data_IF_815423789401
#
_entry.id   IF_815423789401
#
_cell.length_a   1.000
_cell.length_b   1.000
_cell.length_c   1.000
_cell.angle_alpha   90.00
_cell.angle_beta   90.00
_cell.angle_gamma   90.00
#
_symmetry.space_group_name_H-M   'P 1'
#
loop_
_entity.id
_entity.type
_entity.pdbx_description
1 polymer ?
#
# COMPACT_ATOMS: atom_id res chain seq x y z
N UNK A 1 -96.96 7.86 -31.69
CA UNK A 1 -95.48 7.20 -31.50
C UNK A 1 -94.90 7.85 -30.39
N UNK A 2 -94.34 7.14 -29.45
CA UNK A 2 -93.93 6.94 -28.31
C UNK A 2 -92.46 6.93 -28.48
N UNK A 3 -91.36 8.01 -28.03
CA UNK A 3 -90.35 8.33 -27.34
C UNK A 3 -89.96 7.57 -26.20
N UNK A 4 -89.10 6.42 -26.74
CA UNK A 4 -88.31 5.19 -25.33
C UNK A 4 -87.44 6.62 -24.90
N UNK A 5 -87.47 6.58 -23.48
CA UNK A 5 -86.10 6.97 -22.83
C UNK A 5 -85.27 5.99 -22.73
N UNK A 6 -84.19 6.03 -22.82
CA UNK A 6 -82.66 5.39 -23.00
C UNK A 6 -82.35 5.95 -21.59
N UNK A 7 -82.39 5.32 -20.33
CA UNK A 7 -81.45 4.76 -19.07
C UNK A 7 -80.44 4.82 -19.48
N UNK A 8 -79.45 6.06 -19.66
CA UNK A 8 -77.83 5.84 -19.38
C UNK A 8 -77.40 5.53 -17.89
N UNK A 9 -77.37 3.78 -17.79
CA UNK A 9 -77.00 3.62 -16.25
C UNK A 9 -74.53 4.28 -16.58
N UNK A 10 -75.19 4.75 -15.58
CA UNK A 10 -73.95 5.49 -15.32
C UNK A 10 -72.68 4.05 -14.88
N UNK A 11 -71.49 3.37 -15.62
CA UNK A 11 -70.82 2.57 -15.49
C UNK A 11 -69.65 3.46 -14.36
N UNK A 12 -69.51 3.08 -13.38
CA UNK A 12 -68.39 3.67 -12.15
C UNK A 12 -67.06 3.03 -12.80
N UNK A 13 -66.47 3.40 -13.39
CA UNK A 13 -64.97 3.22 -13.85
C UNK A 13 -64.36 2.88 -12.30
N UNK A 14 -64.16 1.55 -12.08
CA UNK A 14 -63.09 1.29 -11.18
C UNK A 14 -61.71 1.30 -11.49
N UNK A 15 -61.14 2.66 -11.09
CA UNK A 15 -59.90 2.76 -11.19
C UNK A 15 -58.83 1.74 -10.61
N UNK A 16 -58.30 0.45 -11.41
CA UNK A 16 -57.61 -0.14 -10.27
C UNK A 16 -56.19 0.20 -10.61
N UNK A 17 -55.37 0.93 -9.45
CA UNK A 17 -54.18 1.18 -9.29
C UNK A 17 -53.29 0.17 -9.26
N UNK A 18 -52.64 -0.16 -10.55
CA UNK A 18 -51.72 -0.88 -10.86
C UNK A 18 -50.34 -0.51 -10.35
N UNK A 19 -49.90 -0.28 -8.86
CA UNK A 19 -49.17 -0.58 -7.96
C UNK A 19 -48.12 -1.46 -8.59
N UNK A 20 -47.23 -0.89 -10.08
CA UNK A 20 -45.81 -1.44 -10.02
C UNK A 20 -45.12 -1.16 -8.84
N UNK A 21 -44.79 -2.65 -8.50
CA UNK A 21 -43.51 -2.74 -7.17
C UNK A 21 -42.35 -2.71 -8.04
N UNK A 22 -41.90 -1.50 -8.56
CA UNK A 22 -40.41 -1.63 -8.75
C UNK A 22 -39.33 -2.70 -7.64
N UNK A 23 -39.73 -3.92 -8.33
CA UNK A 23 -38.58 -4.49 -7.30
C UNK A 23 -36.79 -3.39 -8.30
N UNK A 24 -36.66 -2.93 -6.90
CA UNK A 24 -35.01 -2.35 -7.24
C UNK A 24 -34.56 -3.81 -6.82
N UNK A 25 -34.45 -4.53 -7.85
CA UNK A 25 -32.94 -5.24 -8.56
C UNK A 25 -31.71 -4.32 -7.92
N UNK A 26 -31.44 -4.43 -7.01
CA UNK A 26 -29.84 -4.37 -6.59
C UNK A 26 -29.20 -5.28 -7.31
N UNK A 27 -28.66 -4.83 -8.73
CA UNK A 27 -27.44 -5.46 -9.50
C UNK A 27 -26.70 -6.23 -8.02
N UNK A 28 -26.74 -7.12 -7.91
CA UNK A 28 -25.44 -7.51 -7.07
C UNK A 28 -24.08 -6.29 -7.91
N UNK A 29 -23.51 -5.96 -6.71
CA UNK A 29 -22.12 -5.08 -6.90
C UNK A 29 -21.16 -6.37 -7.40
N UNK A 30 -20.93 -5.84 -8.55
CA UNK A 30 -19.99 -7.20 -10.06
C UNK A 30 -18.64 -6.90 -8.60
N UNK A 31 -18.72 -7.90 -7.93
CA UNK A 31 -17.69 -8.31 -7.12
C UNK A 31 -16.36 -7.92 -7.69
N UNK A 32 -15.46 -7.19 -7.22
CA UNK A 32 -14.56 -6.59 -8.41
C UNK A 32 -13.46 -8.13 -8.40
N UNK A 33 -13.67 -8.32 -9.60
CA UNK A 33 -13.24 -9.68 -10.07
C UNK A 33 -11.08 -9.18 -9.81
N UNK A 34 -10.95 -9.15 -9.17
CA UNK A 34 -9.42 -8.94 -9.00
C UNK A 34 -8.87 -9.96 -7.76
N UNK A 35 -7.75 -10.61 -7.93
CA UNK A 35 -6.95 -11.07 -7.40
C UNK A 35 -5.68 -10.73 -6.45
N UNK A 36 -6.38 -11.21 -4.69
CA UNK A 36 -5.90 -11.03 -3.56
C UNK A 36 -4.75 -11.98 -3.06
N UNK A 37 -3.77 -12.01 -2.68
CA UNK A 37 -2.84 -12.76 -1.76
C UNK A 37 -2.42 -11.97 -0.34
N UNK A 38 -2.30 -12.38 0.64
CA UNK A 38 -1.61 -12.10 1.70
C UNK A 38 -0.05 -11.54 1.53
N UNK A 39 0.75 -10.65 1.48
CA UNK A 39 2.23 -10.55 1.41
C UNK A 39 2.86 -11.08 2.52
N UNK A 40 3.62 -12.37 2.06
CA UNK A 40 4.43 -12.89 3.18
C UNK A 40 6.11 -12.73 3.10
N UNK A 41 6.58 -12.08 2.09
CA UNK A 41 7.47 -11.37 2.32
C UNK A 41 8.48 -10.51 3.09
N UNK A 42 9.52 -10.28 3.08
CA UNK A 42 9.65 -9.06 3.72
C UNK A 42 10.88 -8.45 2.97
N UNK A 43 10.83 -7.36 3.02
CA UNK A 43 12.06 -6.87 2.23
C UNK A 43 13.44 -6.20 3.88
N UNK A 44 14.48 -6.48 3.80
CA UNK A 44 14.77 -6.11 4.84
C UNK A 44 16.11 -4.85 4.58
N UNK A 45 16.92 -3.77 5.37
CA UNK A 45 17.97 -3.11 5.46
C UNK A 45 18.28 -4.14 6.42
N UNK A 46 19.85 -4.45 6.31
CA UNK A 46 20.57 -4.78 7.06
C UNK A 46 22.07 -3.54 7.26
N UNK A 47 22.33 -3.88 8.74
CA UNK A 47 23.50 -3.23 8.85
C UNK A 47 25.09 -3.49 8.65
N UNK A 48 25.37 -2.20 7.43
CA UNK A 48 26.66 -2.17 6.71
C UNK A 48 27.40 -2.49 7.43
N UNK A 49 29.19 -2.81 6.78
CA UNK A 49 30.16 -2.75 7.31
C UNK A 49 30.73 -1.30 7.50
N UNK A 50 30.71 -0.87 8.48
CA UNK A 50 31.09 0.97 9.03
C UNK A 50 32.21 1.04 7.59
N UNK A 51 32.21 2.22 6.78
CA UNK A 51 32.95 2.38 5.69
C UNK A 51 33.27 4.12 6.22
N UNK A 52 35.02 4.32 6.20
CA UNK A 52 35.79 5.79 6.57
C UNK A 52 35.03 6.71 5.91
N UNK A 53 33.74 5.81 4.93
CA UNK A 53 33.30 7.68 4.46
C UNK A 53 32.07 8.29 5.34
N UNK A 54 32.93 9.76 5.59
CA UNK A 54 31.76 10.48 6.69
C UNK A 54 30.53 10.61 5.87
N UNK A 55 29.38 10.10 6.67
CA UNK A 55 27.65 10.71 6.94
C UNK A 55 27.78 12.28 5.95
N UNK A 56 27.21 12.02 4.57
CA UNK A 56 27.19 13.04 4.05
C UNK A 56 25.66 13.96 4.54
N UNK A 57 25.84 14.96 5.35
CA UNK A 57 24.82 15.69 6.01
C UNK A 57 23.30 16.14 4.45
N UNK A 58 22.41 15.17 5.03
CA UNK A 58 20.99 15.18 4.22
C UNK A 58 20.61 16.83 4.63
N UNK A 59 20.72 17.39 3.31
CA UNK A 59 19.70 18.71 3.68
C UNK A 59 18.13 18.41 3.75
N UNK A 60 17.89 18.85 5.07
CA UNK A 60 16.31 18.89 5.00
C UNK A 60 15.98 19.12 3.66
N UNK A 61 14.54 17.76 3.79
CA UNK A 61 13.54 18.59 2.10
C UNK A 61 12.89 19.90 2.59
N UNK A 62 13.05 20.85 1.90
CA UNK A 62 12.73 22.20 1.99
C UNK A 62 11.82 22.25 1.18
N UNK A 63 10.10 22.97 1.85
CA UNK A 63 9.16 23.07 0.89
C UNK A 63 8.52 21.74 -0.26
N UNK A 64 8.52 20.77 0.56
CA UNK A 64 7.61 19.27 -0.05
C UNK A 64 6.09 20.05 0.36
N UNK A 65 5.77 19.56 -1.37
CA UNK A 65 4.28 19.48 -1.03
C UNK A 65 3.56 18.16 -1.30
N UNK A 66 3.04 17.90 -0.27
CA UNK A 66 2.11 16.29 -0.14
C UNK A 66 1.15 16.27 -1.28
N UNK A 67 1.80 15.25 -1.90
CA UNK A 67 0.48 14.42 -3.61
C UNK A 67 -0.13 13.43 -2.60
N UNK A 68 0.56 12.68 -1.52
CA UNK A 68 -0.38 11.38 -0.88
C UNK A 68 -0.53 11.74 0.45
N UNK A 69 -0.95 11.46 1.21
CA UNK A 69 -1.94 11.18 2.90
C UNK A 69 -1.06 9.94 3.02
N UNK A 70 0.09 9.76 4.27
CA UNK A 70 0.41 8.78 5.06
C UNK A 70 0.30 9.18 6.50
N UNK A 71 -0.15 7.83 6.74
CA UNK A 71 -0.71 7.74 8.41
C UNK A 71 0.09 6.58 8.51
N UNK A 72 1.16 6.86 10.14
CA UNK A 72 1.68 5.98 10.78
C UNK A 72 1.08 5.98 11.81
N UNK A 73 0.57 4.32 12.05
CA UNK A 73 0.40 3.79 13.11
C UNK A 73 1.35 2.86 14.42
N UNK A 74 1.91 4.05 15.61
CA UNK A 74 2.94 3.37 16.40
C UNK A 74 3.28 2.60 16.72
N UNK A 75 3.59 1.34 17.19
CA UNK A 75 3.79 0.60 18.16
C UNK A 75 5.05 0.69 19.11
N UNK A 76 5.07 1.11 20.20
CA UNK A 76 6.61 1.32 21.31
C UNK A 76 7.29 2.31 20.48
N UNK A 77 7.10 3.02 19.56
CA UNK A 77 7.89 4.05 19.29
C UNK A 77 8.63 4.98 20.78
N UNK A 78 9.77 5.63 20.73
CA UNK A 78 10.04 6.89 21.30
C UNK A 78 9.85 7.66 20.55
N UNK A 79 9.72 9.21 21.55
CA UNK A 79 9.26 10.26 20.58
C UNK A 79 10.17 11.25 19.82
N UNK A 80 11.33 10.71 19.85
CA UNK A 80 12.73 10.52 18.99
C UNK A 80 12.34 10.71 18.07
N UNK A 81 12.14 9.19 17.91
CA UNK A 81 11.88 7.87 16.68
C UNK A 81 10.89 8.54 15.85
N UNK A 82 10.17 9.04 16.49
CA UNK A 82 8.42 9.20 15.94
C UNK A 82 8.72 10.25 14.54
N UNK A 83 9.62 11.24 15.42
CA UNK A 83 10.32 12.68 14.36
C UNK A 83 10.34 12.18 13.06
N UNK A 84 12.04 11.32 13.43
CA UNK A 84 12.85 10.87 12.38
C UNK A 84 11.91 9.98 11.52
N UNK A 85 11.13 9.16 11.74
CA UNK A 85 10.08 8.46 10.61
C UNK A 85 9.07 9.54 10.68
N UNK A 86 8.58 10.74 10.44
CA UNK A 86 7.93 11.54 10.09
C UNK A 86 8.89 12.24 8.96
N UNK A 87 9.70 12.67 9.06
CA UNK A 87 10.80 13.13 8.22
C UNK A 87 10.69 12.32 6.84
N UNK A 88 10.60 10.98 7.37
CA UNK A 88 10.76 9.89 6.09
C UNK A 88 9.23 9.73 5.39
N UNK A 89 8.67 10.19 6.37
CA UNK A 89 6.53 9.73 5.71
C UNK A 89 6.89 10.94 4.69
N UNK A 90 7.22 12.37 4.96
CA UNK A 90 6.87 13.63 4.32
C UNK A 90 7.71 13.60 2.96
N UNK A 91 8.87 12.84 2.61
CA UNK A 91 9.10 12.52 1.52
C UNK A 91 9.02 11.93 0.25
N UNK A 92 8.07 10.92 1.51
CA UNK A 92 7.32 9.67 0.37
C UNK A 92 5.94 10.35 -0.09
N UNK A 93 5.74 11.30 0.93
CA UNK A 93 4.04 11.94 0.36
C UNK A 93 4.41 13.19 -0.34
N UNK A 94 5.46 13.34 -1.09
CA UNK A 94 5.59 14.37 -1.70
C UNK A 94 6.05 13.91 -3.09
N UNK A 95 5.99 12.87 -3.15
CA UNK A 95 7.14 11.64 -3.78
C UNK A 95 6.26 11.23 -4.28
N UNK A 96 5.09 10.29 -4.13
CA UNK A 96 3.95 9.50 -3.98
C UNK A 96 2.71 9.93 -3.66
N UNK A 97 2.12 9.17 -5.36
CA UNK A 97 0.74 10.39 -5.97
C UNK A 97 -0.57 8.97 -5.70
N UNK A 98 -1.05 9.73 -4.37
CA UNK A 98 -2.77 8.71 -4.11
C UNK A 98 -3.25 9.54 -3.52
N UNK A 99 -4.88 8.84 -3.57
CA UNK A 99 -5.89 9.97 -3.50
C UNK A 99 -6.50 9.29 -2.34
N UNK A 100 -5.92 8.07 -2.19
CA UNK A 100 -6.80 6.87 -0.96
C UNK A 100 -5.07 7.10 0.06
N UNK A 101 -5.51 7.20 0.96
CA UNK A 101 -5.03 7.07 2.33
C UNK A 101 -3.79 5.85 2.69
N UNK A 102 -2.18 6.10 2.99
CA UNK A 102 -1.44 5.16 3.04
C UNK A 102 -1.24 4.53 3.95
N UNK A 103 -1.89 3.89 4.67
CA UNK A 103 -1.84 3.38 6.56
C UNK A 103 -0.66 2.51 6.80
N UNK A 104 0.12 2.86 7.62
CA UNK A 104 1.12 1.95 8.18
C UNK A 104 1.08 1.61 9.32
N UNK A 105 1.08 0.39 9.54
CA UNK A 105 1.59 -0.09 11.08
C UNK A 105 3.05 -0.04 11.44
N UNK A 106 3.50 0.16 11.86
CA UNK A 106 5.13 0.73 12.41
C UNK A 106 5.43 0.01 13.77
N UNK A 107 5.93 -1.01 13.98
CA UNK A 107 6.54 -1.45 15.50
C UNK A 107 7.89 -1.34 15.90
N UNK A 108 8.16 -0.50 16.92
CA UNK A 108 9.48 -0.62 17.64
C UNK A 108 9.81 -2.07 18.71
N UNK A 109 10.61 -2.87 18.05
CA UNK A 109 11.17 -3.70 18.76
C UNK A 109 11.89 -4.45 18.76
N UNK A 110 12.67 -5.88 19.39
CA UNK A 110 13.84 -6.26 19.03
C UNK A 110 13.67 -7.43 17.94
N UNK A 111 14.67 -6.92 16.91
CA UNK A 111 14.93 -8.47 15.97
C UNK A 111 15.17 -9.72 16.26
N UNK A 112 14.88 -11.06 15.79
CA UNK A 112 15.43 -11.99 16.16
C UNK A 112 16.72 -11.66 15.65
N UNK A 113 16.69 -11.07 14.45
CA UNK A 113 18.07 -11.87 13.39
C UNK A 113 18.67 -10.74 13.35
N UNK A 114 20.48 -11.16 13.40
CA UNK A 114 20.95 -10.28 13.82
C UNK A 114 21.43 -9.48 12.57
N UNK A 115 22.08 -8.14 12.34
CA UNK A 115 22.07 -7.00 11.87
C UNK A 115 20.81 -6.42 11.12
N UNK A 116 19.50 -6.56 10.83
CA UNK A 116 18.45 -6.51 10.67
C UNK A 116 18.36 -5.13 11.46
N UNK A 117 18.38 -3.92 10.68
CA UNK A 117 17.95 -2.33 11.27
C UNK A 117 16.02 -2.29 11.18
N UNK A 118 15.77 -2.87 10.13
CA UNK A 118 14.45 -2.69 9.89
C UNK A 118 13.82 -3.86 8.82
N UNK A 119 12.61 -3.77 8.68
CA UNK A 119 11.51 -4.99 7.94
C UNK A 119 10.84 -4.09 7.23
N UNK A 120 10.09 -4.47 5.81
CA UNK A 120 8.79 -3.95 5.57
C UNK A 120 8.32 -5.35 4.82
N UNK A 121 6.71 -5.13 4.46
CA UNK A 121 5.96 -5.41 3.75
C UNK A 121 4.80 -5.27 3.63
N UNK A 122 4.34 -5.48 2.22
CA UNK A 122 2.72 -4.85 1.94
C UNK A 122 1.54 -5.13 2.89
N UNK A 123 0.79 -4.83 2.55
CA UNK A 123 -0.53 -5.34 3.24
C UNK A 123 -0.72 -6.70 2.48
N UNK A 124 -1.16 -6.33 1.61
CA UNK A 124 -1.12 -7.54 0.54
C UNK A 124 -0.76 -7.25 -1.06
N UNK A 125 -0.72 -8.10 -2.15
CA UNK A 125 -0.51 -7.95 -3.16
C UNK A 125 -2.12 -8.34 -4.48
N UNK A 126 -2.12 -7.38 -5.09
CA UNK A 126 -3.65 -7.42 -6.23
C UNK A 126 -2.90 -7.58 -7.42
N UNK A 127 -4.23 -8.33 -8.25
CA UNK A 127 -3.66 -8.33 -9.46
C UNK A 127 -5.01 -8.46 -10.14
N UNK A 128 -5.48 -8.02 -11.74
CA UNK A 128 -6.21 -7.34 -12.34
C UNK A 128 -7.30 -6.44 -11.90
N UNK A 129 -7.34 -5.83 -11.23
CA UNK A 129 -8.30 -4.38 -10.30
C UNK A 129 -8.40 -3.50 -11.75
N UNK A 130 -8.97 -3.01 -11.38
CA UNK A 130 -9.79 -1.63 -12.36
C UNK A 130 -8.82 -0.62 -12.21
N UNK A 131 -7.94 -0.39 -12.83
CA UNK A 131 -6.92 0.34 -13.36
C UNK A 131 -5.79 0.11 -13.41
N UNK A 132 -5.90 -1.09 -13.00
CA UNK A 132 -3.96 -2.21 -13.21
C UNK A 132 -3.47 -1.51 -14.65
N UNK A 133 -2.45 -1.13 -14.52
CA UNK A 133 -1.22 -0.65 -16.26
C UNK A 133 -1.57 -2.03 -16.58
N UNK A 134 -1.39 -2.99 -16.28
CA UNK A 134 -0.48 -4.88 -16.63
C UNK A 134 -1.32 -5.41 -15.61
N UNK A 135 -2.87 -6.15 -15.82
CA UNK A 135 -3.45 -6.96 -15.05
C UNK A 135 -3.06 -8.47 -14.86
N UNK A 136 -1.69 -8.67 -15.56
CA UNK A 136 -1.00 -9.60 -14.92
C UNK A 136 0.03 -9.67 -14.07
N UNK A 137 0.47 -8.65 -13.54
CA UNK A 137 1.06 -8.45 -12.69
C UNK A 137 0.57 -7.99 -11.43
N UNK A 138 1.45 -8.09 -9.73
CA UNK A 138 0.30 -8.06 -8.70
C UNK A 138 1.34 -6.83 -8.00
N UNK A 139 0.54 -6.07 -7.98
CA UNK A 139 0.61 -4.61 -7.05
C UNK A 139 0.59 -4.56 -5.42
N UNK A 140 1.39 -4.22 -5.13
CA UNK A 140 1.28 -3.89 -3.70
C UNK A 140 -0.04 -3.13 -3.45
N UNK A 141 -0.54 -3.42 -2.03
CA UNK A 141 -1.77 -2.45 -1.39
C UNK A 141 -1.74 -1.15 -1.79
N UNK A 142 -0.65 -0.57 -1.30
CA UNK A 142 -0.54 0.70 -1.57
C UNK A 142 -0.63 1.42 -3.42
N UNK A 143 -0.07 0.76 -4.29
CA UNK A 143 0.14 1.20 -5.46
C UNK A 143 -1.11 0.71 -5.97
N UNK A 144 -1.88 -0.21 -5.54
CA UNK A 144 -3.20 -0.76 -5.77
C UNK A 144 -4.58 -0.03 -5.62
N UNK A 145 -4.07 0.48 -4.34
CA UNK A 145 -5.16 1.51 -3.95
C UNK A 145 -4.76 2.86 -4.83
N UNK A 146 -3.97 3.28 -4.93
CA UNK A 146 -3.26 4.42 -5.54
C UNK A 146 -3.62 4.57 -6.88
N UNK A 147 -3.67 3.67 -7.98
CA UNK A 147 -3.97 3.29 -9.36
C UNK A 147 -5.87 3.02 -9.70
N UNK A 148 -6.00 2.61 -8.70
CA UNK A 148 -7.66 2.14 -8.59
C UNK A 148 -8.37 3.09 -7.95
N UNK A 149 -7.54 4.11 -7.38
CA UNK A 149 -8.39 5.12 -6.62
C UNK A 149 -9.25 5.29 -5.71
N UNK A 150 -9.22 3.86 -5.07
CA UNK A 150 -10.33 2.85 -4.45
C UNK A 150 -9.01 2.51 -3.08
N UNK A 151 -9.75 2.79 -1.44
CA UNK A 151 -9.24 0.98 -1.03
C UNK A 151 -10.11 0.23 -1.05
N UNK A 152 -8.43 -0.84 -1.35
CA UNK A 152 -9.26 -2.34 -1.63
C UNK A 152 -9.53 -2.95 -0.75
N UNK A 153 -9.14 -2.84 0.67
CA UNK A 153 -8.93 -3.37 2.18
C UNK A 153 -8.86 -2.61 3.20
N UNK A 154 -10.36 -2.03 3.37
CA UNK A 154 -9.71 -0.92 4.70
C UNK A 154 -9.90 -1.81 5.66
N UNK A 155 -9.65 -2.91 6.49
CA UNK A 155 -9.65 -3.86 7.52
C UNK A 155 -7.97 -3.96 7.76
N UNK A 156 -7.04 -3.73 6.86
CA UNK A 156 -5.74 -3.74 6.70
C UNK A 156 -4.80 -2.54 6.61
N UNK A 157 -3.79 -3.07 6.84
CA UNK A 157 -2.96 -1.32 6.49
C UNK A 157 -2.10 -1.78 5.37
N UNK A 158 -1.51 -0.91 4.36
CA UNK A 158 -1.07 -0.80 3.14
C UNK A 158 0.05 -1.87 3.31
N UNK A 159 0.67 -1.29 4.19
CA UNK A 159 2.28 -1.76 4.43
C UNK A 159 2.49 -1.82 6.57
N UNK A 160 3.20 -3.05 6.67
CA UNK A 160 3.60 -3.23 7.95
C UNK A 160 5.33 -3.30 7.81
N UNK A 161 5.87 -2.27 8.79
CA UNK A 161 7.14 -2.09 9.79
C UNK A 161 7.56 -2.57 10.52
N UNK A 162 8.69 -2.74 11.26
CA UNK A 162 9.16 -3.43 12.16
C UNK A 162 10.82 -2.34 11.89
N UNK A 163 10.73 -2.08 13.06
CA UNK A 163 12.09 -1.20 13.72
C UNK A 163 12.78 -1.89 14.19
N UNK A 164 14.27 -2.43 14.34
CA UNK A 164 15.34 -3.27 15.21
C UNK A 164 15.52 -2.04 16.46
N UNK A 165 14.61 -2.16 17.58
CA UNK A 165 14.98 -1.49 18.74
C UNK A 165 16.32 -1.65 19.62
N UNK A 166 16.53 -2.48 19.05
CA UNK A 166 18.24 -3.00 19.60
C UNK A 166 19.61 -2.06 18.68
N UNK A 167 19.41 -1.88 17.59
CA UNK A 167 20.30 -0.71 16.92
C UNK A 167 20.60 0.29 17.34
N UNK A 168 21.89 0.63 17.17
CA UNK A 168 23.02 2.08 17.43
C UNK A 168 22.50 2.96 16.91
N UNK A 169 20.93 3.42 17.18
CA UNK A 169 20.55 4.90 16.39
C UNK A 169 20.67 5.67 16.42
N UNK A 170 21.39 7.04 15.60
CA UNK A 170 21.12 8.25 15.83
C UNK A 170 20.31 9.08 16.27
N UNK A 171 20.15 9.62 18.01
CA UNK A 171 18.87 9.79 18.57
C UNK A 171 19.03 10.88 18.20
N UNK A 172 20.13 11.78 18.25
CA UNK A 172 20.41 13.40 18.26
C UNK A 172 19.29 14.10 17.22
N UNK A 173 19.16 13.70 15.89
CA UNK A 173 18.23 14.32 15.58
C UNK A 173 18.40 15.18 14.39
N UNK A 174 19.64 14.96 13.91
CA UNK A 174 20.65 15.90 13.40
C UNK A 174 21.14 15.66 11.85
N UNK A 175 20.51 14.24 11.75
CA UNK A 175 20.74 13.76 10.43
C UNK A 175 22.49 13.02 10.35
N UNK A 176 23.35 12.86 11.38
CA UNK A 176 24.49 12.98 11.46
C UNK A 176 24.89 11.81 12.43
N UNK A 177 24.76 10.58 11.36
CA UNK A 177 25.17 9.51 12.67
C UNK A 177 26.85 9.17 12.67
N UNK A 178 27.28 9.22 13.56
CA UNK A 178 28.99 8.46 13.60
C UNK A 178 29.40 7.06 13.00
N UNK A 179 29.97 7.22 13.13
CA UNK A 179 30.15 5.37 12.58
C UNK A 179 29.87 4.51 12.96
N UNK A 180 29.60 4.57 13.91
CA UNK A 180 28.93 3.54 14.90
C UNK A 180 27.33 3.37 14.89
N UNK A 181 26.53 4.42 14.23
CA UNK A 181 25.60 4.50 14.26
C UNK A 181 24.58 4.30 13.30
N UNK A 182 23.24 4.59 13.12
CA UNK A 182 22.51 4.18 11.75
C UNK A 182 21.43 5.43 12.15
N UNK A 183 21.26 5.93 10.66
CA UNK A 183 20.02 6.90 10.82
C UNK A 183 18.90 6.11 10.46
N UNK A 184 17.85 6.69 11.66
CA UNK A 184 16.79 6.00 11.37
C UNK A 184 15.34 6.42 10.11
N UNK A 185 16.23 7.58 10.26
CA UNK A 185 15.22 8.36 8.69
C UNK A 185 15.54 7.53 7.56
N UNK A 186 16.75 7.38 7.01
CA UNK A 186 16.91 6.80 6.14
C UNK A 186 16.72 5.16 6.27
N UNK A 187 16.43 4.93 7.20
CA UNK A 187 16.18 2.91 7.10
C UNK A 187 14.57 3.01 7.00
N UNK A 188 14.29 4.42 7.80
CA UNK A 188 12.50 4.23 7.33
C UNK A 188 12.30 4.65 5.75
N UNK A 189 12.51 5.53 5.31
CA UNK A 189 12.80 5.92 3.89
C UNK A 189 12.92 4.55 3.00
N UNK A 190 14.08 3.65 3.45
CA UNK A 190 14.13 2.51 2.17
C UNK A 190 13.12 1.46 2.55
N UNK A 191 12.28 1.18 4.06
CA UNK A 191 11.05 0.18 4.90
C UNK A 191 9.89 0.80 4.08
N UNK A 192 9.55 2.14 3.65
CA UNK A 192 8.49 2.22 3.07
C UNK A 192 8.79 2.06 1.37
N UNK A 193 9.92 2.13 1.03
CA UNK A 193 9.71 1.83 -0.93
C UNK A 193 9.63 0.23 -0.77
N UNK A 194 9.56 -0.69 0.23
CA UNK A 194 9.17 -1.89 0.10
C UNK A 194 7.86 -2.03 -0.22
N UNK A 195 7.13 -1.29 1.16
CA UNK A 195 5.86 -0.99 1.12
C UNK A 195 5.02 -0.33 -0.62
N UNK A 196 5.83 0.63 -1.34
CA UNK A 196 5.46 0.77 -2.33
C UNK A 196 5.41 0.49 -3.40
N UNK A 197 6.55 -0.59 -3.33
CA UNK A 197 6.61 -1.69 -4.63
C UNK A 197 7.85 -1.71 -4.87
N UNK A 198 8.91 -1.55 -4.42
CA UNK A 198 10.27 -1.59 -4.45
C UNK A 198 10.84 -2.59 -3.72
N UNK A 199 9.64 -3.80 -4.68
CA UNK A 199 10.08 -5.66 -3.68
C UNK A 199 9.66 -6.70 -5.12
N UNK A 200 10.94 -7.35 -5.09
CA UNK A 200 10.31 -8.88 -6.18
C UNK A 200 9.79 -9.44 -5.54
N UNK A 201 8.73 -10.49 -5.56
CA UNK A 201 8.10 -11.15 -5.84
C UNK A 201 9.19 -12.82 -6.22
N UNK A 202 10.31 -12.90 -6.86
CA UNK A 202 11.16 -13.86 -7.14
C UNK A 202 11.49 -14.43 -6.37
N UNK A 203 11.43 -15.85 -6.40
CA UNK A 203 12.29 -16.62 -5.78
C UNK A 203 13.00 -17.38 -6.56
N UNK A 204 14.52 -17.60 -5.42
CA UNK A 204 15.74 -18.51 -6.19
C UNK A 204 15.97 -19.68 -5.34
N UNK A 205 15.63 -20.92 -6.40
CA UNK A 205 16.25 -22.22 -5.66
C UNK A 205 17.66 -22.20 -5.15
N UNK A 206 18.47 -21.87 -4.63
CA UNK A 206 20.14 -22.06 -4.76
C UNK A 206 20.72 -23.48 -4.34
N UNK A 207 19.41 -24.72 -4.58
CA UNK A 207 20.49 -25.77 -4.69
C UNK A 207 20.07 -26.56 -6.20
N UNK A 208 18.58 -26.11 -6.75
CA UNK A 208 18.63 -26.52 -7.88
C UNK A 208 19.02 -25.28 -9.10
N UNK A 209 19.25 -24.02 -8.51
CA UNK A 209 19.42 -22.95 -9.20
C UNK A 209 18.46 -22.27 -10.16
N UNK A 210 17.51 -22.76 -9.69
CA UNK A 210 16.28 -22.37 -10.56
C UNK A 210 15.39 -21.20 -9.59
N UNK A 211 15.09 -19.95 -11.17
CA UNK A 211 14.60 -18.79 -10.13
C UNK A 211 12.90 -19.05 -10.81
N UNK A 212 12.11 -18.83 -10.05
CA UNK A 212 10.32 -19.08 -10.54
C UNK A 212 9.82 -17.55 -10.27
N UNK A 213 9.22 -17.17 -11.29
CA UNK A 213 8.64 -15.64 -11.09
C UNK A 213 6.95 -16.45 -11.07
N UNK A 214 6.64 -16.92 -10.02
CA UNK A 214 4.66 -16.70 -10.12
C UNK A 214 3.71 -15.85 -10.23
N UNK A 215 4.19 -14.32 -9.77
CA UNK A 215 3.42 -13.77 -9.09
C UNK A 215 4.21 -12.18 -9.70
N UNK A 216 4.45 -11.78 -10.97
CA UNK A 216 5.80 -10.79 -11.01
C UNK A 216 5.08 -9.87 -10.44
N UNK A 217 5.60 -8.71 -9.54
CA UNK A 217 5.64 -7.35 -9.41
C UNK A 217 5.94 -6.35 -10.37
N UNK A 218 5.29 -4.93 -10.80
CA UNK A 218 6.09 -4.23 -11.08
C UNK A 218 7.73 -3.83 -11.25
N UNK A 219 8.03 -4.27 -10.15
CA UNK A 219 9.50 -3.85 -10.28
C UNK A 219 10.08 -5.36 -10.77
N UNK A 220 9.76 -6.17 -11.00
CA UNK A 220 9.98 -7.95 -11.77
C UNK A 220 10.48 -7.56 -13.28
N UNK A 221 9.30 -6.91 -13.67
CA UNK A 221 8.96 -6.87 -15.13
C UNK A 221 10.12 -5.83 -15.61
N UNK A 222 10.61 -5.24 -15.04
CA UNK A 222 12.14 -4.48 -14.87
C UNK A 222 13.51 -4.74 -14.37
N UNK A 223 13.22 -5.74 -13.52
CA UNK A 223 14.63 -6.43 -13.13
C UNK A 223 15.06 -6.97 -14.86
N UNK A 224 16.46 -7.24 -14.54
CA UNK A 224 17.38 -7.64 -15.85
C UNK A 224 18.50 -8.65 -15.38
N UNK A 225 18.62 -9.50 -16.10
CA UNK A 225 20.21 -10.18 -15.45
C UNK A 225 21.42 -9.26 -16.49
N UNK A 226 22.48 -9.54 -15.66
CA UNK A 226 23.80 -8.80 -16.47
C UNK A 226 23.89 -8.89 -17.65
N UNK A 227 22.82 -9.86 -18.53
CA UNK A 227 23.15 -10.16 -20.15
C UNK A 227 21.81 -9.90 -21.34
N UNK A 228 21.19 -8.73 -20.08
CA UNK A 228 20.19 -8.10 -21.04
C UNK A 228 18.89 -8.92 -20.98
N UNK A 229 18.37 -10.30 -20.34
CA UNK A 229 17.69 -11.16 -20.63
C UNK A 229 16.74 -10.90 -19.36
#
# INVERSE_FOLDING_TARGET
>A
APVRKILLKKARASVVALALLASIFSAPSAAALYKVIPATQWGHIYAGTATDKKPEQRSPAKNLQAKSKIEVKYTNFPDWAKKEVQAAVEVWAANFSSTVTINVDASWGRSSSWGILGSARPGSFYSGFSGAPDPSLWYTSAMANALSGKDLDKANPEMIIQVNSSAAWNTRGDGMPSNREYDLESVFLHEIAHGLGFLSNDAYDTFYGIASLDQPTPFDAYAQTADGR
#
